data_IF_199150652629
#
_entry.id   IF_199150652629
#
_cell.length_a   1.000
_cell.length_b   1.000
_cell.length_c   1.000
_cell.angle_alpha   90.00
_cell.angle_beta   90.00
_cell.angle_gamma   90.00
#
_symmetry.space_group_name_H-M   'P 1'
#
loop_
_entity.id
_entity.type
_entity.pdbx_description
1 polymer ?
#
# COMPACT_ATOMS: atom_id res chain seq x y z
N UNK A 1 24.10 -23.59 -7.10
CA UNK A 1 23.98 -22.44 -6.04
C UNK A 1 23.19 -21.36 -5.96
N UNK A 2 22.07 -21.07 -5.32
CA UNK A 2 21.73 -19.89 -5.31
C UNK A 2 22.10 -18.69 -5.01
N UNK A 3 22.46 -18.05 -6.12
CA UNK A 3 23.38 -16.44 -6.30
C UNK A 3 22.71 -15.93 -4.95
N UNK A 4 23.17 -15.13 -4.18
CA UNK A 4 22.97 -14.35 -3.01
C UNK A 4 22.53 -12.95 -3.60
N UNK A 5 21.28 -13.21 -4.14
CA UNK A 5 20.83 -11.81 -4.75
C UNK A 5 21.88 -10.47 -3.48
N UNK A 6 22.44 -10.03 -4.23
CA UNK A 6 23.32 -8.33 -3.72
C UNK A 6 22.10 -7.35 -3.55
N UNK A 7 21.96 -6.88 -2.29
CA UNK A 7 21.32 -5.48 -1.81
C UNK A 7 21.18 -4.97 -3.34
N UNK A 8 22.02 -4.38 -3.71
CA UNK A 8 21.43 -3.81 -4.44
C UNK A 8 20.94 -4.34 -5.58
N UNK A 9 21.01 -5.59 -6.04
CA UNK A 9 19.17 -6.09 -6.63
C UNK A 9 18.52 -6.06 -6.27
N UNK A 10 18.28 -6.50 -5.14
CA UNK A 10 16.92 -5.96 -4.46
C UNK A 10 16.27 -5.39 -4.44
N UNK A 11 17.02 -4.13 -4.12
CA UNK A 11 16.80 -2.27 -4.52
C UNK A 11 16.00 -2.00 -6.20
N UNK A 12 17.12 -2.43 -6.95
CA UNK A 12 16.92 -3.10 -8.27
C UNK A 12 15.04 -3.46 -8.26
N UNK A 13 14.84 -4.89 -7.78
CA UNK A 13 13.88 -5.32 -7.90
C UNK A 13 12.62 -4.80 -7.61
N UNK A 14 12.92 -4.41 -6.18
CA UNK A 14 11.69 -3.41 -5.12
C UNK A 14 11.65 -1.85 -6.30
N UNK A 15 12.17 -1.25 -6.92
CA UNK A 15 12.58 -0.32 -7.42
C UNK A 15 11.29 -0.38 -8.53
N UNK A 16 11.55 -1.61 -9.69
CA UNK A 16 10.93 -1.58 -10.47
C UNK A 16 9.24 -1.98 -10.46
N UNK A 17 8.86 -2.79 -8.28
CA UNK A 17 7.91 -2.95 -8.48
C UNK A 17 7.04 -2.00 -7.89
N UNK A 18 7.87 -1.29 -7.50
CA UNK A 18 7.17 0.19 -6.35
C UNK A 18 6.99 0.83 -7.34
N UNK A 19 7.62 1.14 -8.55
CA UNK A 19 7.34 2.33 -9.61
C UNK A 19 6.07 1.68 -10.64
N UNK A 20 5.87 0.22 -10.68
CA UNK A 20 4.72 0.03 -11.12
C UNK A 20 3.32 0.40 -10.31
N UNK A 21 3.64 -0.39 -9.18
CA UNK A 21 2.45 0.28 -8.46
C UNK A 21 2.01 1.56 -7.97
N UNK A 22 3.89 2.46 -8.25
CA UNK A 22 3.01 3.86 -7.92
C UNK A 22 2.93 4.43 -8.89
N UNK A 23 2.47 4.09 -10.53
CA UNK A 23 2.20 4.71 -11.71
C UNK A 23 0.69 4.30 -11.56
N UNK A 24 0.29 2.90 -10.90
CA UNK A 24 -0.91 2.89 -11.00
C UNK A 24 -1.87 3.83 -9.81
N UNK A 25 -1.12 3.58 -8.76
CA UNK A 25 -1.40 4.60 -7.05
C UNK A 25 -1.88 6.38 -8.05
N UNK A 26 -0.74 6.56 -8.78
CA UNK A 26 -0.21 7.99 -9.03
C UNK A 26 -1.95 8.10 -10.34
N UNK A 27 -2.34 7.61 -11.10
CA UNK A 27 -2.75 7.66 -12.57
C UNK A 27 -4.37 7.14 -11.89
N UNK A 28 -4.69 5.83 -12.04
CA UNK A 28 -5.70 5.40 -11.03
C UNK A 28 -6.62 5.79 -10.03
N UNK A 29 -5.52 6.37 -8.68
CA UNK A 29 -5.81 6.82 -8.12
C UNK A 29 -6.39 8.35 -8.20
N UNK A 30 -5.66 9.05 -8.97
CA UNK A 30 -6.20 10.39 -9.22
C UNK A 30 -7.62 10.34 -10.31
N UNK A 31 -7.86 8.92 -11.17
CA UNK A 31 -8.95 9.12 -11.92
C UNK A 31 -10.03 8.53 -10.72
N UNK A 32 -9.71 7.99 -10.54
CA UNK A 32 -11.44 7.30 -9.07
C UNK A 32 -11.97 8.17 -8.49
N UNK A 33 -10.39 8.90 -7.83
CA UNK A 33 -10.98 10.42 -7.45
C UNK A 33 -11.75 11.18 -7.63
N UNK A 34 -11.17 11.64 -8.82
CA UNK A 34 -11.85 13.03 -9.64
C UNK A 34 -13.08 12.57 -10.11
N UNK A 35 -13.79 11.08 -10.15
CA UNK A 35 -15.18 10.53 -10.34
C UNK A 35 -15.70 10.41 -9.11
N UNK A 36 -15.16 10.42 -7.66
CA UNK A 36 -15.65 9.76 -6.73
C UNK A 36 -16.21 8.90 -6.80
N UNK A 37 -15.24 7.93 -7.09
CA UNK A 37 -15.55 6.61 -6.70
C UNK A 37 -15.88 6.38 -5.14
N UNK A 38 -16.62 5.52 -4.73
CA UNK A 38 -16.99 5.07 -3.15
C UNK A 38 -15.88 3.84 -3.53
N UNK A 39 -15.22 3.90 -2.23
CA UNK A 39 -14.12 2.56 -2.16
C UNK A 39 -12.94 2.82 -2.76
N UNK A 40 -12.91 3.77 -3.42
CA UNK A 40 -11.45 4.29 -4.52
C UNK A 40 -10.19 3.53 -3.96
N UNK A 41 -10.08 3.93 -2.66
CA UNK A 41 -8.80 2.90 -1.48
C UNK A 41 -8.76 1.46 -1.83
N UNK A 42 -9.95 0.84 -1.86
CA UNK A 42 -10.11 -0.68 -1.62
C UNK A 42 -9.70 -1.24 -3.10
N UNK A 43 -10.02 -0.97 -4.18
CA UNK A 43 -9.61 -1.03 -5.70
C UNK A 43 -8.30 -0.64 -5.53
N UNK A 44 -7.93 0.34 -5.15
CA UNK A 44 -6.27 0.51 -5.33
C UNK A 44 -5.58 -0.43 -4.57
N UNK A 45 -6.04 -0.91 -3.57
CA UNK A 45 -5.23 -1.28 -2.60
C UNK A 45 -5.00 -3.01 -3.06
N UNK A 46 -6.37 -3.50 -4.03
CA UNK A 46 -6.47 -4.70 -4.63
C UNK A 46 -5.77 -4.82 -5.67
N UNK A 47 -5.19 -4.19 -6.29
CA UNK A 47 -4.49 -3.80 -7.50
C UNK A 47 -3.26 -3.84 -7.18
N UNK A 48 -2.99 -2.76 -6.11
CA UNK A 48 -1.64 -3.07 -5.60
C UNK A 48 -0.96 -4.24 -5.26
N UNK A 49 -1.81 -4.99 -4.10
CA UNK A 49 -1.62 -6.33 -3.78
C UNK A 49 -1.37 -7.36 -4.94
N UNK A 50 -2.13 -7.31 -5.93
CA UNK A 50 -1.81 -8.50 -7.14
C UNK A 50 -0.90 -8.14 -7.80
N UNK A 51 -0.33 -6.96 -7.44
CA UNK A 51 0.92 -6.42 -8.17
C UNK A 51 1.97 -7.32 -7.38
N UNK A 52 2.07 -6.55 -6.04
CA UNK A 52 3.12 -7.06 -5.73
C UNK A 52 3.09 -8.82 -4.71
N UNK A 53 2.02 -9.72 -5.04
CA UNK A 53 1.84 -10.73 -5.26
C UNK A 53 2.47 -11.83 -6.03
N UNK A 54 2.02 -11.17 -7.68
CA UNK A 54 2.70 -11.54 -8.72
C UNK A 54 3.75 -11.34 -8.72
N UNK A 55 4.67 -10.32 -8.40
CA UNK A 55 5.67 -10.00 -7.81
C UNK A 55 6.19 -10.93 -7.07
N UNK A 56 5.88 -11.31 -6.07
CA UNK A 56 6.69 -12.23 -5.11
C UNK A 56 7.18 -13.70 -5.76
N UNK A 57 5.89 -14.14 -6.99
CA UNK A 57 5.99 -15.45 -7.15
C UNK A 57 7.29 -15.86 -8.24
N UNK A 58 7.57 -14.21 -8.75
CA UNK A 58 8.68 -14.26 -9.84
C UNK A 58 9.87 -14.23 -8.91
N UNK A 59 10.03 -13.21 -8.21
CA UNK A 59 11.31 -13.38 -7.40
C UNK A 59 10.71 -13.24 -5.62
N UNK A 60 11.48 -14.29 -5.23
CA UNK A 60 11.43 -14.96 -4.26
C UNK A 60 12.15 -14.42 -2.95
N UNK A 61 12.70 -12.87 -3.17
CA UNK A 61 13.26 -12.55 -2.17
C UNK A 61 12.95 -11.78 -0.28
N UNK A 62 13.58 -12.30 0.33
CA UNK A 62 12.53 -11.35 1.61
C UNK A 62 12.53 -9.52 1.42
N UNK A 63 12.44 -9.33 1.90
CA UNK A 63 12.36 -8.08 2.13
C UNK A 63 11.44 -6.89 1.20
N UNK A 64 11.08 -7.85 -0.17
CA UNK A 64 10.49 -6.94 -1.48
C UNK A 64 9.66 -6.25 -0.98
N UNK A 65 8.43 -6.76 -0.21
CA UNK A 65 7.25 -6.13 -0.26
C UNK A 65 7.27 -4.32 0.77
N UNK A 66 8.49 -4.84 1.21
CA UNK A 66 8.28 -3.45 2.12
C UNK A 66 8.90 -2.74 1.47
N UNK A 67 10.45 -2.31 0.68
CA UNK A 67 11.02 -1.71 -0.48
C UNK A 67 10.29 -1.53 -1.51
N UNK A 68 9.49 -2.34 -1.97
CA UNK A 68 8.39 -1.61 -3.02
C UNK A 68 7.54 -0.80 -2.34
N UNK A 69 7.26 -1.01 -0.96
CA UNK A 69 5.70 0.09 -0.57
C UNK A 69 6.61 1.55 -0.02
N UNK A 70 8.04 1.41 0.79
CA UNK A 70 8.76 2.54 0.50
C UNK A 70 8.86 2.93 -1.00
N UNK A 71 9.18 2.93 -1.92
CA UNK A 71 9.35 3.40 -3.10
C UNK A 71 8.27 4.37 -3.96
N UNK A 72 6.89 2.88 -3.32
CA UNK A 72 5.67 3.60 -4.11
C UNK A 72 5.38 4.66 -3.25
N UNK A 73 5.20 5.09 -1.72
CA UNK A 73 5.44 5.89 -1.40
C UNK A 73 5.78 7.01 -1.09
N UNK A 74 6.82 6.81 -1.20
CA UNK A 74 7.53 8.08 -1.94
C UNK A 74 7.24 8.60 -2.89
N UNK A 75 7.12 7.59 -4.36
CA UNK A 75 6.62 8.29 -5.58
C UNK A 75 5.31 8.92 -5.50
N UNK A 76 4.69 8.27 -4.58
CA UNK A 76 3.29 8.75 -4.18
C UNK A 76 3.10 10.69 -3.88
N UNK A 77 4.36 10.91 -3.50
CA UNK A 77 4.51 12.50 -2.80
C UNK A 77 4.48 13.26 -4.09
N UNK A 78 4.69 12.40 -5.48
CA UNK A 78 4.69 13.51 -6.49
C UNK A 78 3.28 13.72 -7.21
N UNK A 79 2.33 12.74 -6.25
CA UNK A 79 1.16 13.20 -6.97
C UNK A 79 0.46 14.31 -7.19
N UNK A 80 -0.56 14.88 -7.80
CA UNK A 80 -0.71 16.05 -7.68
C UNK A 80 -2.31 16.27 -7.15
N UNK A 81 -2.47 15.14 -6.16
CA UNK A 81 -3.37 15.10 -5.15
C UNK A 81 -3.21 15.94 -4.15
N UNK A 82 -4.23 17.24 -3.86
CA UNK A 82 -3.99 17.90 -2.03
C UNK A 82 -3.66 16.82 -0.87
N UNK A 83 -3.84 15.64 -0.98
CA UNK A 83 -3.52 14.55 0.14
C UNK A 83 -2.77 14.02 -0.13
N UNK A 84 -1.68 14.05 0.58
CA UNK A 84 -0.40 12.85 0.57
C UNK A 84 -0.24 11.98 1.48
N UNK A 85 -0.55 12.85 2.80
CA UNK A 85 0.11 12.00 3.88
C UNK A 85 -0.87 10.10 4.21
N UNK A 86 -2.16 10.70 3.95
CA UNK A 86 -3.19 9.38 3.85
C UNK A 86 -2.97 8.53 3.26
N UNK A 87 -2.63 8.54 2.00
CA UNK A 87 -2.12 7.55 1.10
C UNK A 87 -0.74 6.90 1.50
N UNK A 88 0.31 7.67 1.88
CA UNK A 88 1.18 7.22 2.19
C UNK A 88 1.69 6.06 3.03
N UNK A 89 0.81 6.76 4.11
CA UNK A 89 0.58 6.06 5.54
C UNK A 89 -0.26 4.46 5.04
N UNK A 90 -1.49 4.59 3.99
CA UNK A 90 -1.93 3.22 3.65
C UNK A 90 -0.98 2.46 3.11
N UNK A 91 -0.41 2.98 1.95
CA UNK A 91 0.72 2.49 1.63
C UNK A 91 1.65 1.58 1.76
N UNK A 92 2.67 1.96 3.02
CA UNK A 92 3.50 1.64 3.37
C UNK A 92 3.14 0.60 4.67
N UNK A 93 2.18 1.30 5.12
CA UNK A 93 1.45 -0.38 6.06
C UNK A 93 0.63 -1.48 5.34
N UNK A 94 0.10 -1.58 4.29
CA UNK A 94 -0.25 -2.22 3.43
C UNK A 94 1.09 -3.32 2.62
N UNK A 95 2.22 -2.88 2.56
CA UNK A 95 3.19 -3.33 2.46
C UNK A 95 3.51 -3.88 3.61
N UNK A 96 3.77 -3.44 4.74
CA UNK A 96 4.43 -4.09 5.44
C UNK A 96 3.66 -5.01 6.58
N UNK A 97 2.19 -5.32 6.67
CA UNK A 97 1.34 -6.13 7.08
C UNK A 97 1.82 -7.44 6.09
N UNK A 98 1.81 -7.34 4.57
CA UNK A 98 1.85 -8.34 3.77
C UNK A 98 3.37 -8.80 3.98
N UNK A 99 4.43 -8.04 4.08
CA UNK A 99 5.69 -8.93 4.64
C UNK A 99 5.52 -9.26 5.86
N UNK A 100 5.15 -8.79 7.14
CA UNK A 100 4.76 -9.65 8.15
C UNK A 100 4.16 -10.49 8.27
N UNK A 101 3.59 -10.79 7.65
CA UNK A 101 2.42 -11.96 7.31
C UNK A 101 3.31 -13.51 7.13
N UNK A 102 3.40 -12.83 5.69
CA UNK A 102 4.70 -13.88 4.99
C UNK A 102 6.02 -14.43 5.45
N UNK A 103 6.22 -13.52 6.70
CA UNK A 103 7.38 -13.57 7.59
C UNK A 103 6.95 -14.68 8.69
N UNK A 104 5.69 -14.35 9.04
CA UNK A 104 4.94 -15.35 10.20
C UNK A 104 5.01 -16.68 9.75
N UNK A 105 4.23 -16.79 8.36
CA UNK A 105 3.42 -17.74 8.17
C UNK A 105 3.84 -18.27 6.90
N UNK A 106 5.11 -17.72 6.91
CA UNK A 106 6.12 -18.70 5.52
C UNK A 106 5.59 -17.88 4.40
N UNK A 107 6.52 -17.79 2.78
CA UNK A 107 5.78 -17.51 1.73
C UNK A 107 5.10 -18.41 1.03
N UNK A 108 3.86 -18.85 0.94
CA UNK A 108 2.98 -19.80 1.00
C UNK A 108 1.71 -19.02 0.22
N UNK A 109 0.89 -19.47 -0.19
CA UNK A 109 -0.82 -19.17 -0.57
C UNK A 109 -0.95 -19.01 0.78
N UNK A 110 -1.30 -19.76 1.73
CA UNK A 110 -1.61 -19.25 2.96
C UNK A 110 -0.88 -17.98 3.70
N UNK A 111 0.33 -17.43 4.20
CA UNK A 111 0.90 -16.41 4.17
C UNK A 111 0.14 -15.22 3.42
N UNK A 112 0.23 -15.18 1.97
CA UNK A 112 0.22 -14.58 1.07
C UNK A 112 -1.55 -13.96 1.14
N UNK A 113 -2.62 -14.79 1.54
CA UNK A 113 -3.64 -14.55 1.67
C UNK A 113 -4.16 -13.89 3.22
N UNK A 114 -3.61 -14.43 3.76
CA UNK A 114 -3.70 -13.82 4.98
C UNK A 114 -3.15 -12.31 5.02
N UNK A 115 -1.83 -11.66 4.65
CA UNK A 115 -1.43 -10.48 4.48
C UNK A 115 -2.03 -9.58 3.32
N UNK A 116 -2.95 -10.18 2.07
CA UNK A 116 -3.84 -9.68 1.89
C UNK A 116 -5.09 -9.15 2.72
N UNK A 117 -5.47 -10.17 3.07
CA UNK A 117 -6.96 -9.57 4.45
C UNK A 117 -6.46 -8.81 5.55
N UNK A 118 -5.48 -8.88 6.01
CA UNK A 118 -5.16 -7.87 6.98
C UNK A 118 -4.74 -6.35 6.35
N UNK A 119 -3.55 -6.48 5.04
CA UNK A 119 -4.42 -5.21 3.74
C UNK A 119 -5.11 -4.41 4.04
N UNK A 120 -6.40 -5.36 3.13
CA UNK A 120 -7.37 -5.04 2.89
C UNK A 120 -8.56 -4.55 4.04
N UNK A 121 -8.03 -5.14 5.58
CA UNK A 121 -8.93 -4.82 7.02
C UNK A 121 -8.22 -3.58 7.01
N UNK A 122 -6.92 -3.18 7.43
CA UNK A 122 -5.83 -1.95 7.24
C UNK A 122 -6.95 -0.77 6.73
N UNK A 123 -6.97 -0.74 5.85
CA UNK A 123 -7.44 0.45 4.59
C UNK A 123 -9.24 0.37 5.29
N UNK A 124 -9.94 -0.60 5.27
CA UNK A 124 -11.04 -0.06 6.48
C UNK A 124 -10.99 0.12 8.11
N UNK A 125 -9.85 0.02 8.58
CA UNK A 125 -9.55 0.41 9.80
C UNK A 125 -9.32 2.14 9.62
N UNK A 126 -8.09 2.39 8.96
CA UNK A 126 -7.52 3.91 8.38
C UNK A 126 -8.88 4.62 7.94
N UNK A 127 -9.63 3.94 7.21
CA UNK A 127 -11.06 5.00 6.75
C UNK A 127 -11.96 5.04 7.86
N UNK A 128 -12.39 4.68 8.72
CA UNK A 128 -12.76 4.66 9.60
C UNK A 128 -12.65 5.54 10.31
N UNK A 129 -11.26 5.49 11.06
CA UNK A 129 -10.08 6.48 11.89
C UNK A 129 -10.09 7.37 11.34
N UNK A 130 -10.06 8.15 10.23
CA UNK A 130 -10.48 9.17 9.44
C UNK A 130 -11.68 9.70 9.02
N UNK A 131 -12.78 9.18 9.51
CA UNK A 131 -14.08 9.65 9.36
C UNK A 131 -14.51 10.06 11.06
N UNK A 132 -13.84 9.55 12.26
CA UNK A 132 -13.83 9.63 13.37
C UNK A 132 -13.17 10.98 13.78
N UNK A 133 -12.17 11.08 13.06
CA UNK A 133 -11.03 12.34 13.60
C UNK A 133 -12.10 13.49 12.53
N UNK A 134 -12.60 13.28 11.50
CA UNK A 134 -13.58 14.51 10.92
C UNK A 134 -14.89 14.97 11.42
N UNK A 135 -15.59 13.87 11.50
CA UNK A 135 -16.68 14.41 12.59
C UNK A 135 -16.29 14.65 13.84
N UNK A 136 -15.26 14.44 14.81
CA UNK A 136 -14.44 14.33 15.82
C UNK A 136 -14.44 16.03 15.74
N UNK A 137 -13.49 16.84 14.51
CA UNK A 137 -13.32 18.28 14.24
C UNK A 137 -14.48 19.48 14.23
N UNK A 138 -15.44 18.69 13.60
CA UNK A 138 -16.37 19.23 12.98
C UNK A 138 -17.47 19.60 14.25
N UNK A 139 -17.69 18.23 15.48
CA UNK A 139 -18.21 18.93 17.00
C UNK A 139 -17.69 19.59 17.53
N UNK A 140 -16.26 19.75 17.40
CA UNK A 140 -15.32 21.06 18.96
C UNK A 140 -15.88 22.21 17.85
N UNK A 141 -15.71 22.11 16.69
CA UNK A 141 -15.99 23.56 15.85
C UNK A 141 -17.36 23.75 15.99
N UNK A 142 -17.88 23.06 16.46
CA UNK A 142 -19.55 23.82 16.53
C UNK A 142 -19.77 24.22 17.74
N UNK A 143 -18.74 23.45 18.79
CA UNK A 143 -19.08 23.63 20.23
C UNK A 143 -18.60 25.21 20.66
N UNK A 144 -16.81 25.19 19.75
CA UNK A 144 -16.44 26.75 19.82
C UNK A 144 -17.49 27.61 18.76
N UNK A 145 -18.26 27.57 18.33
CA UNK A 145 -19.33 28.83 17.50
C UNK A 145 -20.41 28.91 18.62
#
# INVERSE_FOLDING_TARGET
MPTKTTLNEQWIKASIIGSMWASVEIVWGSFLHNLRVPLSGHILTAIGLIILISASYRWKEKGLFWRAGIICALLKTMSPSAVIFGPMIAIFSEALLLEASVRLFGKNRIGLIIGAILAMSWNLVQAIISKIIAYGYNLVKLYES
#
